data_IF_005080265133
#
_entry.id   IF_005080265133
#
_cell.length_a   1.000
_cell.length_b   1.000
_cell.length_c   1.000
_cell.angle_alpha   90.00
_cell.angle_beta   90.00
_cell.angle_gamma   90.00
#
_symmetry.space_group_name_H-M   'P 1'
#
loop_
_entity.id
_entity.type
_entity.pdbx_description
1 polymer ?
#
# COMPACT_ATOMS: atom_id res chain seq x y z
N UNK A 1 12.50 -19.61 5.23
CA UNK A 1 10.79 -19.25 6.67
C UNK A 1 9.73 -19.39 5.39
N UNK A 2 8.87 -20.08 6.33
CA UNK A 2 7.18 -19.89 5.51
C UNK A 2 6.66 -18.72 5.93
N UNK A 3 6.29 -18.56 4.64
CA UNK A 3 5.21 -17.58 4.84
C UNK A 3 3.71 -17.58 5.30
N UNK A 4 3.56 -15.96 6.20
CA UNK A 4 2.94 -16.25 7.03
C UNK A 4 1.66 -14.70 6.84
N UNK A 5 0.72 -15.00 6.37
CA UNK A 5 -0.62 -13.66 6.51
C UNK A 5 -1.31 -13.27 7.63
N UNK A 6 -1.18 -12.49 7.89
CA UNK A 6 -2.09 -11.41 9.00
C UNK A 6 -3.00 -12.70 9.26
N UNK A 7 -3.52 -12.83 10.52
CA UNK A 7 -4.59 -13.31 11.11
C UNK A 7 -5.04 -15.02 10.53
N UNK A 8 -3.51 -15.52 10.34
CA UNK A 8 -3.55 -16.81 10.28
C UNK A 8 -3.91 -17.68 11.44
N UNK A 9 -3.42 -16.67 12.35
CA UNK A 9 -3.64 -17.74 13.75
C UNK A 9 -5.23 -17.62 14.07
N UNK A 10 -5.82 -17.02 13.83
CA UNK A 10 -7.46 -17.16 13.91
C UNK A 10 -8.31 -18.36 13.22
N UNK A 11 -7.42 -18.91 12.13
CA UNK A 11 -7.86 -20.70 11.46
C UNK A 11 -7.25 -21.92 12.95
N UNK A 12 -7.67 -22.65 13.14
CA UNK A 12 -7.63 -23.72 13.57
C UNK A 12 -7.39 -24.88 12.80
N UNK A 13 -8.22 -25.20 11.70
CA UNK A 13 -7.96 -26.53 10.62
C UNK A 13 -7.22 -26.00 9.82
N UNK A 14 -5.93 -26.85 8.64
CA UNK A 14 -5.68 -26.85 8.03
C UNK A 14 -6.26 -26.24 6.74
N UNK A 15 -7.87 -26.65 6.34
CA UNK A 15 -8.17 -26.17 5.43
C UNK A 15 -8.88 -24.81 5.36
N UNK A 16 -8.79 -24.11 6.76
CA UNK A 16 -9.33 -22.74 7.07
C UNK A 16 -8.30 -22.17 6.58
N UNK A 17 -6.99 -22.35 7.09
CA UNK A 17 -5.23 -21.83 6.62
C UNK A 17 -5.35 -21.93 5.30
N UNK A 18 -5.35 -23.02 4.27
CA UNK A 18 -5.09 -23.14 3.51
C UNK A 18 -6.11 -22.15 2.34
N UNK A 19 -7.52 -22.04 2.79
CA UNK A 19 -8.32 -21.37 1.94
C UNK A 19 -8.15 -19.64 1.83
N UNK A 20 -7.90 -19.18 3.45
CA UNK A 20 -7.33 -17.78 3.69
C UNK A 20 -6.26 -17.51 3.45
N UNK A 21 -5.05 -18.51 3.44
CA UNK A 21 -3.45 -17.68 2.14
C UNK A 21 -4.08 -17.98 0.79
N UNK A 22 -4.75 -18.36 0.79
CA UNK A 22 -5.17 -18.83 -1.49
C UNK A 22 -6.26 -17.32 -1.48
N UNK A 23 -7.30 -17.04 -0.64
CA UNK A 23 -7.89 -15.42 -0.34
C UNK A 23 -6.78 -14.66 -0.66
N UNK A 24 -5.69 -14.49 -0.14
CA UNK A 24 -4.89 -12.79 0.48
C UNK A 24 -4.01 -13.04 -0.32
N UNK A 25 -3.43 -14.35 -1.44
CA UNK A 25 -2.73 -14.51 -2.39
C UNK A 25 -3.59 -13.82 -3.70
N UNK A 26 -4.50 -14.64 -3.80
CA UNK A 26 -5.51 -14.11 -4.87
C UNK A 26 -5.68 -12.34 -4.75
N UNK A 27 -5.96 -11.85 -3.62
CA UNK A 27 -6.15 -10.23 -3.32
C UNK A 27 -5.03 -9.51 -3.85
N UNK A 28 -3.92 -10.35 -3.52
CA UNK A 28 -2.32 -9.67 -3.76
C UNK A 28 -1.94 -9.54 -5.39
N UNK A 29 -2.37 -10.47 -5.51
CA UNK A 29 -1.98 -10.94 -7.31
C UNK A 29 -3.25 -9.65 -7.74
N UNK A 30 -4.77 -9.69 -8.02
CA UNK A 30 -6.24 -9.11 -8.62
C UNK A 30 -5.80 -7.47 -8.10
N UNK A 31 -5.18 -6.93 -7.11
CA UNK A 31 -4.50 -5.66 -6.80
C UNK A 31 -3.43 -5.52 -7.60
N UNK A 32 -2.52 -6.05 -7.95
CA UNK A 32 -1.15 -6.13 -8.70
C UNK A 32 -1.94 -5.58 -10.29
N UNK A 33 -2.55 -6.82 -10.67
CA UNK A 33 -2.81 -6.30 -11.82
C UNK A 33 -4.17 -5.24 -12.10
N UNK A 34 -4.69 -4.97 -11.23
CA UNK A 34 -5.39 -3.83 -11.53
C UNK A 34 -4.50 -2.56 -11.46
N UNK A 35 -3.66 -1.94 -10.48
CA UNK A 35 -2.58 -0.87 -10.71
C UNK A 35 -1.77 -1.23 -11.48
N UNK A 36 -1.36 -2.13 -12.64
CA UNK A 36 -0.87 -2.54 -13.73
C UNK A 36 -2.10 -1.55 -14.73
N UNK A 37 -3.29 -2.04 -14.49
CA UNK A 37 -4.29 -2.08 -15.56
C UNK A 37 -4.58 -0.18 -15.74
N UNK A 38 -4.65 0.63 -14.12
CA UNK A 38 -4.31 2.07 -13.86
C UNK A 38 -3.57 2.40 -14.76
N UNK A 39 -1.92 1.79 -14.73
CA UNK A 39 -1.26 2.03 -15.00
C UNK A 39 -1.51 2.41 -16.87
N UNK A 40 -1.31 1.61 -17.10
CA UNK A 40 -1.67 1.15 -18.10
C UNK A 40 -2.58 2.46 -18.98
N UNK A 41 -3.75 2.64 -18.24
CA UNK A 41 -4.93 3.52 -18.65
C UNK A 41 -4.42 5.10 -18.13
N UNK A 42 -3.25 5.48 -17.63
CA UNK A 42 -3.10 6.62 -17.43
C UNK A 42 -3.64 7.19 -16.13
N UNK A 43 -4.51 6.41 -15.21
CA UNK A 43 -4.98 6.36 -14.25
C UNK A 43 -4.25 6.60 -12.59
N UNK A 44 -2.89 6.66 -12.74
CA UNK A 44 -1.84 6.83 -11.74
C UNK A 44 -0.95 7.20 -12.45
N UNK A 45 0.32 8.11 -11.55
CA UNK A 45 1.34 8.67 -12.23
C UNK A 45 2.36 7.91 -12.27
N UNK A 46 2.87 8.21 -13.15
CA UNK A 46 4.09 6.87 -14.17
C UNK A 46 5.13 7.27 -12.83
N UNK A 47 5.70 8.39 -12.51
CA UNK A 47 6.57 8.52 -11.71
C UNK A 47 6.42 7.21 -10.87
N UNK A 48 5.65 6.92 -10.27
CA UNK A 48 4.99 5.80 -9.36
C UNK A 48 5.70 4.89 -9.35
N UNK A 49 6.37 4.27 -10.80
CA UNK A 49 6.70 3.33 -11.31
C UNK A 49 8.09 3.25 -11.76
N UNK A 50 9.03 4.31 -11.57
CA UNK A 50 9.91 4.92 -12.08
C UNK A 50 11.25 4.67 -11.20
N UNK A 51 12.05 3.88 -11.25
CA UNK A 51 13.02 3.76 -9.82
C UNK A 51 14.18 5.00 -9.64
N UNK A 52 14.63 5.81 -10.59
CA UNK A 52 15.13 6.86 -10.66
C UNK A 52 14.46 8.33 -10.19
N UNK A 53 13.14 8.26 -10.68
CA UNK A 53 12.38 9.15 -9.99
C UNK A 53 12.00 8.76 -8.27
N UNK A 54 11.41 7.68 -8.28
CA UNK A 54 11.47 7.00 -6.44
C UNK A 54 12.69 7.38 -5.79
N UNK A 55 13.80 6.86 -6.40
CA UNK A 55 15.23 7.40 -5.62
C UNK A 55 15.01 8.81 -5.41
N UNK A 56 15.30 9.68 -6.24
CA UNK A 56 15.41 10.95 -6.34
C UNK A 56 14.75 11.85 -5.42
N UNK A 57 13.60 11.61 -5.47
CA UNK A 57 12.67 12.52 -4.88
C UNK A 57 11.16 12.30 -4.34
N UNK A 58 11.16 10.86 -4.00
CA UNK A 58 10.07 10.41 -2.59
C UNK A 58 10.63 9.28 -2.00
N UNK A 59 11.32 8.45 -2.18
CA UNK A 59 11.61 7.27 -0.95
C UNK A 59 13.72 7.98 -0.27
N UNK A 60 13.44 7.51 0.76
CA UNK A 60 14.96 7.30 1.75
C UNK A 60 15.55 6.14 0.87
N UNK A 61 15.88 6.09 0.86
CA UNK A 61 17.27 4.62 1.04
C UNK A 61 16.95 3.75 -0.25
N UNK A 62 16.08 3.92 -1.21
CA UNK A 62 15.52 3.21 -2.34
C UNK A 62 16.58 2.69 -3.09
N UNK A 63 16.85 1.68 -2.70
CA UNK A 63 18.15 1.28 -3.86
C UNK A 63 17.53 -0.32 -3.90
N UNK A 64 16.12 -0.75 -5.12
CA UNK A 64 15.90 -2.12 -5.17
C UNK A 64 16.85 -3.15 -5.95
N UNK A 65 17.80 -2.81 -6.82
CA UNK A 65 18.84 -3.74 -7.63
C UNK A 65 20.38 -3.54 -6.50
N UNK A 66 20.00 -3.41 -5.52
CA UNK A 66 21.25 -3.24 -4.78
C UNK A 66 20.92 -5.22 -3.96
N UNK A 67 22.38 -5.22 -4.32
CA UNK A 67 22.44 -6.37 -3.86
C UNK A 67 23.59 -6.51 -2.62
N UNK A 68 23.08 -6.83 -1.57
CA UNK A 68 23.76 -7.28 -0.46
C UNK A 68 24.49 -7.90 0.85
N UNK A 69 25.26 -8.35 0.71
CA UNK A 69 25.48 -9.50 1.92
C UNK A 69 26.45 -10.64 1.71
N UNK A 70 26.71 -11.53 2.51
CA UNK A 70 27.76 -12.41 1.98
C UNK A 70 26.99 -13.73 1.11
N UNK A 71 25.67 -13.64 1.13
CA UNK A 71 24.38 -14.26 0.04
C UNK A 71 24.35 -12.82 -0.56
N UNK A 72 24.56 -13.00 -1.94
CA UNK A 72 23.67 -11.99 -2.44
C UNK A 72 22.19 -11.99 -2.84
N UNK A 73 21.61 -11.26 -2.28
CA UNK A 73 20.62 -11.05 -1.81
C UNK A 73 19.81 -9.84 -2.13
N UNK A 74 18.72 -9.57 -2.62
CA UNK A 74 18.04 -8.24 -2.53
C UNK A 74 17.50 -7.87 -1.02
N UNK A 75 17.07 -6.61 -1.25
CA UNK A 75 17.08 -6.12 0.46
C UNK A 75 15.45 -6.50 0.68
N UNK A 76 15.55 -6.85 1.37
CA UNK A 76 14.19 -7.59 2.39
C UNK A 76 13.27 -6.50 2.35
N UNK A 77 13.16 -5.23 2.45
CA UNK A 77 12.80 -4.52 3.33
C UNK A 77 11.41 -3.78 2.48
N UNK A 78 11.75 -4.18 1.61
CA UNK A 78 10.10 -4.61 0.71
C UNK A 78 9.35 -3.03 0.46
N UNK A 79 10.47 -1.76 0.56
CA UNK A 79 9.77 0.11 0.60
C UNK A 79 9.40 -0.29 -0.30
N UNK A 80 9.39 -0.65 -1.77
CA UNK A 80 8.36 -0.39 -2.81
C UNK A 80 7.25 -0.66 -2.82
N UNK A 81 6.88 -2.02 -1.78
CA UNK A 81 5.54 -2.54 -2.00
C UNK A 81 5.15 -2.01 -0.68
N UNK A 82 5.36 -1.63 0.75
CA UNK A 82 5.29 -0.53 1.94
C UNK A 82 4.73 0.54 1.50
N UNK A 83 5.78 1.40 0.97
CA UNK A 83 5.72 2.71 0.69
C UNK A 83 4.51 3.23 -0.50
N UNK A 84 4.65 2.43 -1.49
CA UNK A 84 3.78 2.83 -2.53
C UNK A 84 2.44 1.76 -2.86
N UNK A 85 3.23 0.27 -3.38
CA UNK A 85 1.88 0.05 -3.24
C UNK A 85 0.61 -0.69 -2.14
N UNK A 86 1.25 -0.85 -0.88
CA UNK A 86 0.38 -0.73 -0.05
C UNK A 86 -0.47 0.81 0.26
N UNK A 87 -0.09 1.54 0.23
CA UNK A 87 -0.54 3.38 0.11
C UNK A 87 -1.68 3.40 -1.25
N UNK A 88 -1.05 2.60 -2.17
CA UNK A 88 -2.16 2.85 -2.97
C UNK A 88 -3.23 1.91 -3.20
N UNK A 89 -3.14 1.21 -2.84
CA UNK A 89 -4.31 0.01 -2.44
C UNK A 89 -5.16 0.83 -1.46
N UNK A 90 -4.57 0.61 0.08
CA UNK A 90 -5.40 0.93 0.99
C UNK A 90 -5.75 2.64 1.31
N UNK A 91 -4.91 3.71 0.49
CA UNK A 91 -5.27 4.71 1.50
C UNK A 91 -5.26 5.88 0.31
N UNK A 92 -5.50 5.47 -1.20
CA UNK A 92 -6.09 6.21 -2.25
C UNK A 92 -7.17 5.51 -3.18
N UNK A 93 -7.02 4.12 -3.17
CA UNK A 93 -8.04 3.49 -4.39
C UNK A 93 -9.23 3.15 -3.46
N UNK A 94 -8.89 3.40 -2.20
CA UNK A 94 -10.17 3.14 -1.07
C UNK A 94 -10.26 4.19 0.01
N UNK A 95 -9.64 5.51 -0.19
CA UNK A 95 -10.02 6.25 -0.22
C UNK A 95 -10.51 8.03 -0.95
N UNK A 96 -11.55 9.08 -0.73
CA UNK A 96 -11.49 9.75 -2.01
C UNK A 96 -10.94 10.81 -1.56
N UNK A 97 -10.42 11.67 -2.46
CA UNK A 97 -9.37 13.08 -2.35
C UNK A 97 -9.80 13.65 -1.40
N UNK A 98 -11.35 14.32 -1.73
CA UNK A 98 -12.07 15.30 -0.53
C UNK A 98 -13.02 14.15 -0.14
N UNK A 99 -13.94 14.71 1.35
CA UNK A 99 -15.00 13.84 1.70
C UNK A 99 -16.09 14.02 0.88
N UNK A 100 -17.05 12.97 0.59
CA UNK A 100 -18.02 12.93 -1.04
C UNK A 100 -19.16 13.63 0.05
N UNK A 101 -19.22 13.11 1.12
CA UNK A 101 -20.98 13.44 1.86
C UNK A 101 -20.47 14.27 3.68
N UNK A 102 -21.19 14.56 4.16
CA UNK A 102 -21.33 14.88 5.80
C UNK A 102 -21.14 13.21 6.52
N UNK A 103 -21.85 12.10 5.76
CA UNK A 103 -21.67 11.12 6.39
C UNK A 103 -20.11 10.11 6.23
N UNK A 104 -19.06 10.04 4.78
CA UNK A 104 -17.99 9.81 4.64
C UNK A 104 -17.36 10.95 4.67
N UNK A 105 -16.55 11.55 5.84
CA UNK A 105 -15.86 11.89 5.97
C UNK A 105 -13.93 11.72 6.21
N UNK A 106 -13.71 10.45 5.63
CA UNK A 106 -12.78 10.06 4.84
C UNK A 106 -11.93 10.74 4.15
N UNK A 107 -10.96 11.00 4.16
CA UNK A 107 -10.02 11.50 3.66
C UNK A 107 -8.29 11.09 3.10
N UNK A 108 -7.69 11.18 1.69
CA UNK A 108 -6.43 11.43 1.72
C UNK A 108 -5.36 11.67 2.76
N UNK A 109 -4.38 11.53 3.69
CA UNK A 109 -3.73 11.28 4.51
C UNK A 109 -2.55 10.82 5.02
N UNK A 110 -1.54 11.06 5.40
CA UNK A 110 -0.70 9.94 6.49
C UNK A 110 -1.76 9.96 7.72
N UNK A 111 -1.08 8.99 8.51
CA UNK A 111 -0.99 8.58 9.94
C UNK A 111 -0.75 9.48 10.81
N UNK A 112 -1.58 10.10 11.47
CA UNK A 112 -0.42 11.32 12.54
C UNK A 112 0.13 9.69 13.68
N UNK A 113 1.26 10.16 14.16
CA UNK A 113 2.01 9.44 15.09
C UNK A 113 1.49 9.20 16.17
N UNK A 114 0.38 9.52 16.58
CA UNK A 114 -0.21 10.08 17.99
C UNK A 114 -0.97 9.09 18.32
N UNK A 115 0.06 7.98 19.31
CA UNK A 115 -0.59 6.56 19.53
C UNK A 115 -1.55 6.69 20.68
N UNK A 116 -2.24 7.28 20.29
CA UNK A 116 -3.90 7.13 20.99
C UNK A 116 -5.37 7.27 19.98
N UNK A 117 -5.89 5.96 19.95
CA UNK A 117 -7.04 6.23 19.35
C UNK A 117 -7.77 5.09 17.59
N UNK A 118 -6.45 5.76 16.87
CA UNK A 118 -6.25 5.80 16.01
C UNK A 118 -6.43 4.34 14.76
N UNK A 119 -5.67 3.32 15.68
CA UNK A 119 -5.30 1.77 15.14
C UNK A 119 -6.69 0.88 14.83
N UNK A 120 -7.50 1.31 15.14
CA UNK A 120 -8.88 0.18 14.39
C UNK A 120 -9.23 0.97 12.92
N UNK A 121 -9.48 2.25 12.98
CA UNK A 121 -10.60 2.59 11.94
C UNK A 121 -9.67 3.71 11.12
N UNK A 122 -8.51 3.55 11.35
CA UNK A 122 -7.57 4.80 10.11
C UNK A 122 -7.37 4.09 9.15
N UNK A 123 -7.63 2.54 8.67
CA UNK A 123 -7.20 1.94 7.11
C UNK A 123 -7.00 2.29 6.28
N UNK A 124 -7.82 3.60 6.49
CA UNK A 124 -7.68 4.35 4.63
C UNK A 124 -6.97 5.73 5.19
N UNK A 125 -6.13 5.36 5.78
CA UNK A 125 -4.66 6.24 6.19
C UNK A 125 -3.39 5.75 5.73
N UNK A 126 -3.04 6.82 4.99
CA UNK A 126 -1.39 6.50 4.54
C UNK A 126 -0.46 5.79 5.71
N UNK A 127 0.71 4.70 5.44
CA UNK A 127 1.62 4.33 6.31
C UNK A 127 2.87 4.54 5.90
N UNK A 128 4.08 3.98 6.66
CA UNK A 128 5.33 4.00 6.11
C UNK A 128 5.70 5.41 5.63
N UNK A 129 5.78 6.58 6.48
CA UNK A 129 5.45 7.77 6.17
C UNK A 129 7.29 7.86 6.32
N UNK A 130 7.99 7.06 6.85
CA UNK A 130 9.30 7.22 7.42
C UNK A 130 10.47 6.87 5.93
N UNK A 131 9.77 6.36 5.31
CA UNK A 131 10.24 5.69 4.12
C UNK A 131 10.63 6.78 3.06
N UNK A 132 9.59 7.66 2.92
CA UNK A 132 9.52 8.82 1.81
C UNK A 132 10.27 9.68 2.13
N UNK A 133 11.23 10.82 1.34
CA UNK A 133 12.42 11.60 1.81
C UNK A 133 11.09 13.46 1.43
N UNK A 134 9.90 12.82 0.73
CA UNK A 134 8.99 13.83 1.03
C UNK A 134 7.73 13.52 1.03
N UNK A 135 6.69 12.66 2.31
CA UNK A 135 5.39 12.81 2.09
C UNK A 135 4.75 13.15 1.50
N UNK A 136 4.54 14.68 1.23
CA UNK A 136 3.71 15.56 0.97
C UNK A 136 3.69 15.56 -0.61
N UNK A 137 4.45 15.33 -0.81
CA UNK A 137 5.08 15.17 -2.94
C UNK A 137 4.37 13.96 -2.75
N UNK A 138 4.50 13.04 -2.23
CA UNK A 138 3.85 11.81 -2.59
C UNK A 138 2.43 11.96 -2.63
N UNK A 139 1.37 12.45 -1.55
CA UNK A 139 0.31 12.58 -1.20
C UNK A 139 -0.08 14.02 -2.24
N UNK A 140 0.55 14.54 -2.84
CA UNK A 140 0.14 15.65 -3.86
C UNK A 140 -0.09 14.92 -5.20
N UNK A 141 1.29 13.80 -5.24
CA UNK A 141 1.29 13.15 -6.67
C UNK A 141 0.17 12.49 -6.89
N UNK A 142 -0.57 11.92 -5.63
CA UNK A 142 -1.72 10.68 -5.99
C UNK A 142 -2.81 11.24 -6.17
N UNK A 143 -3.25 12.17 -5.59
CA UNK A 143 -4.15 13.32 -5.34
C UNK A 143 -4.28 14.11 -6.77
N UNK A 144 -3.13 14.91 -7.77
CA UNK A 144 -3.23 14.46 -8.46
C UNK A 144 -4.01 14.13 -9.86
N UNK A 145 -4.14 12.38 -9.72
CA UNK A 145 -4.51 11.27 -10.51
C UNK A 145 -5.14 10.22 -10.31
N UNK A 146 -4.66 9.72 -9.31
CA UNK A 146 -5.04 8.29 -8.68
C UNK A 146 -6.84 8.50 -8.55
N UNK A 147 -8.02 7.54 -8.84
CA UNK A 147 -9.34 7.91 -8.75
C UNK A 147 -8.99 7.25 -7.30
N UNK A 148 -10.34 7.37 -7.19
CA UNK A 148 -11.25 6.65 -5.70
C UNK A 148 -12.09 5.75 -6.55
N UNK A 149 -11.98 4.31 -5.89
CA UNK A 149 -13.06 3.46 -6.13
C UNK A 149 -14.10 2.54 -4.99
N UNK A 150 -13.93 3.60 -4.30
CA UNK A 150 -15.26 2.92 -3.51
C UNK A 150 -15.41 1.45 -3.04
N UNK A 151 -13.85 0.75 -2.09
CA UNK A 151 -13.99 -0.25 -1.44
C UNK A 151 -14.22 -1.45 -1.69
N UNK A 152 -13.58 -2.48 -2.34
CA UNK A 152 -14.39 -3.93 -2.50
C UNK A 152 -12.84 -4.32 -3.10
N UNK A 153 -12.20 -4.40 -4.03
CA UNK A 153 -10.81 -4.82 -4.32
C UNK A 153 -9.70 -4.66 -3.46
N UNK A 154 -9.88 -3.38 -2.42
CA UNK A 154 -9.11 -2.48 -2.06
C UNK A 154 -9.04 -2.32 -0.35
N UNK A 155 -10.24 -3.10 -0.03
CA UNK A 155 -10.00 -2.97 1.24
C UNK A 155 -8.93 -3.46 2.44
N UNK A 156 -8.68 -2.66 3.08
CA UNK A 156 -7.98 -3.21 4.25
C UNK A 156 -8.97 -4.56 5.03
N UNK A 157 -7.94 -5.49 4.81
CA UNK A 157 -9.00 -7.26 6.13
C UNK A 157 -7.74 -7.03 6.91
N UNK A 158 -6.97 -6.53 6.97
CA UNK A 158 -5.80 -6.53 8.39
C UNK A 158 -6.71 -6.22 10.04
N UNK A 159 -7.95 -7.15 10.05
CA UNK A 159 -8.33 -7.86 11.39
C UNK A 159 -7.54 -8.60 11.96
#
# INVERSE_FOLDING_TARGET
>A
ENVTFPSENKYSSPEEKIEHKSKNVIRLLTRLLFVWFLKQKNLVPKELFDIDYLSNNLLKDFNPHNISGLFEHKSLDSIYYKAILQNLFFATLNCPIQPISKEDTRQRGFRKNDNYGQHRDANFLMRYEKHFSNPEHFLELVNSKVPFLNGGLFDCLDE
#
